data_IF_786606389011
#
_entry.id   IF_786606389011
#
_cell.length_a   1.000
_cell.length_b   1.000
_cell.length_c   1.000
_cell.angle_alpha   90.00
_cell.angle_beta   90.00
_cell.angle_gamma   90.00
#
_symmetry.space_group_name_H-M   'P 1'
#
loop_
_entity.id
_entity.type
_entity.pdbx_description
1 polymer ?
#
# COMPACT_ATOMS: atom_id res chain seq x y z
N UNK A 1 8.97 28.33 14.22
CA UNK A 1 9.74 27.65 15.70
C UNK A 1 10.80 28.23 14.71
N UNK A 2 12.19 28.40 15.32
CA UNK A 2 13.49 28.26 14.88
C UNK A 2 14.19 26.72 14.88
N UNK A 3 14.60 26.24 13.65
CA UNK A 3 15.44 25.49 13.16
C UNK A 3 16.07 24.93 14.09
N UNK A 4 15.81 24.09 14.62
CA UNK A 4 16.65 23.24 15.93
C UNK A 4 18.02 22.42 14.71
N UNK A 5 18.87 23.05 14.93
CA UNK A 5 20.04 22.12 14.71
C UNK A 5 20.38 20.78 15.77
N UNK A 6 19.54 19.87 14.76
CA UNK A 6 19.85 18.78 15.65
C UNK A 6 21.13 17.89 15.27
N UNK A 7 22.42 18.57 14.53
CA UNK A 7 23.62 18.11 14.64
C UNK A 7 24.54 19.03 15.53
N UNK A 8 23.82 20.17 15.88
CA UNK A 8 24.55 20.81 17.02
C UNK A 8 24.09 20.12 18.48
N UNK A 9 22.64 19.38 18.14
CA UNK A 9 22.78 18.75 19.61
C UNK A 9 23.20 17.70 19.68
N UNK A 10 23.70 16.75 18.79
CA UNK A 10 24.08 15.63 19.02
C UNK A 10 25.68 15.96 18.88
N UNK A 11 26.57 17.05 18.74
CA UNK A 11 27.63 17.83 19.15
C UNK A 11 27.86 17.96 20.99
N UNK A 12 26.64 18.08 21.12
CA UNK A 12 26.98 19.15 22.69
C UNK A 12 26.55 17.57 23.77
N UNK A 13 25.63 16.95 23.27
CA UNK A 13 25.29 15.71 23.87
C UNK A 13 26.40 14.22 23.81
N UNK A 14 27.01 14.81 23.01
CA UNK A 14 28.06 13.74 22.72
C UNK A 14 29.06 13.44 23.82
N UNK A 15 29.56 12.57 24.65
CA UNK A 15 30.94 12.23 25.10
C UNK A 15 31.46 13.12 25.27
N UNK A 16 32.42 14.01 26.23
CA UNK A 16 33.67 14.72 26.42
C UNK A 16 35.06 13.28 25.48
N UNK A 17 35.43 14.06 24.49
CA UNK A 17 37.00 13.43 24.21
C UNK A 17 37.71 13.75 25.67
N UNK A 18 38.72 12.42 25.77
CA UNK A 18 39.80 12.54 27.17
C UNK A 18 40.59 13.70 26.31
N UNK A 19 41.09 14.33 27.61
CA UNK A 19 41.82 15.45 27.61
C UNK A 19 43.69 14.88 27.39
N UNK A 20 43.99 15.60 26.50
CA UNK A 20 45.66 15.21 26.95
C UNK A 20 46.16 16.22 27.93
N UNK A 21 47.73 15.81 28.80
CA UNK A 21 48.00 15.78 29.66
C UNK A 21 49.20 17.39 28.86
N UNK A 22 48.81 18.48 29.91
CA UNK A 22 49.40 19.84 29.27
C UNK A 22 51.23 19.50 29.53
N UNK A 23 51.72 18.45 30.15
CA UNK A 23 52.94 18.16 30.69
C UNK A 23 54.12 17.29 29.37
N UNK A 24 53.03 16.15 29.30
CA UNK A 24 53.68 15.49 28.61
C UNK A 24 53.12 14.82 27.38
N UNK A 25 51.46 15.40 26.65
CA UNK A 25 50.93 15.55 25.63
C UNK A 25 50.11 13.90 25.37
N UNK A 26 50.63 13.05 26.75
CA UNK A 26 49.45 11.27 26.60
C UNK A 26 48.10 11.89 26.69
N UNK A 27 47.37 10.90 26.06
CA UNK A 27 45.88 10.73 27.07
C UNK A 27 46.16 10.49 27.87
N UNK A 28 45.26 10.85 28.97
CA UNK A 28 44.85 11.20 30.01
C UNK A 28 44.16 9.97 30.84
N UNK A 29 44.36 9.16 31.79
CA UNK A 29 43.34 8.29 32.32
C UNK A 29 42.30 8.99 33.23
N UNK A 30 41.43 8.32 33.55
CA UNK A 30 39.98 8.57 34.14
C UNK A 30 40.29 8.09 35.51
N UNK A 31 40.81 9.16 36.28
CA UNK A 31 41.16 8.65 38.23
C UNK A 31 39.69 8.33 39.05
N UNK A 32 39.05 9.22 38.65
CA UNK A 32 38.11 9.85 39.48
C UNK A 32 36.28 10.22 38.71
N UNK A 33 35.49 9.71 39.10
CA UNK A 33 34.29 10.20 38.47
C UNK A 33 33.01 10.09 39.67
N UNK A 34 32.77 12.01 39.76
CA UNK A 34 32.17 12.28 40.62
C UNK A 34 30.32 12.93 39.76
N UNK A 35 29.49 11.94 39.61
CA UNK A 35 28.69 12.58 38.89
C UNK A 35 28.95 12.97 37.54
N UNK A 36 28.65 14.52 37.20
CA UNK A 36 29.34 15.03 35.83
C UNK A 36 30.31 15.43 35.82
N UNK A 37 30.85 15.05 36.99
CA UNK A 37 32.37 15.90 37.19
C UNK A 37 33.75 14.43 36.66
N UNK A 38 34.22 14.81 36.12
CA UNK A 38 35.08 13.48 35.44
C UNK A 38 36.66 13.73 35.54
N UNK A 39 37.12 13.88 36.93
CA UNK A 39 38.76 13.81 37.26
C UNK A 39 39.89 13.20 36.43
N UNK A 40 40.37 14.00 35.16
CA UNK A 40 41.32 13.28 34.06
C UNK A 40 42.88 13.36 34.99
N UNK A 41 43.90 12.65 35.03
CA UNK A 41 45.28 12.78 35.37
C UNK A 41 46.20 11.71 34.69
N UNK A 42 47.30 11.69 34.11
CA UNK A 42 48.23 11.25 34.08
C UNK A 42 48.40 9.89 34.83
N UNK A 43 48.62 8.29 34.31
CA UNK A 43 48.80 7.57 35.31
C UNK A 43 50.43 7.30 35.60
N UNK A 44 50.97 7.69 36.68
CA UNK A 44 52.18 7.18 36.82
C UNK A 44 52.69 5.66 36.59
N UNK A 45 51.09 4.82 36.52
CA UNK A 45 51.70 3.38 35.94
C UNK A 45 52.19 3.08 34.07
N UNK A 46 52.74 2.42 33.62
CA UNK A 46 52.89 1.59 32.30
C UNK A 46 52.39 0.99 32.09
N UNK A 47 52.48 0.40 30.76
CA UNK A 47 51.64 -0.74 30.37
C UNK A 47 51.97 -2.18 30.64
N UNK A 48 52.89 -2.12 31.29
CA UNK A 48 53.67 -3.03 32.03
C UNK A 48 53.21 -3.59 33.35
N UNK A 49 52.45 -2.63 34.01
CA UNK A 49 51.83 -2.72 35.39
C UNK A 49 52.58 -1.82 36.00
N UNK A 50 54.29 -1.68 35.88
CA UNK A 50 55.30 -0.72 36.66
C UNK A 50 55.09 0.62 36.70
N UNK A 51 55.85 1.49 37.51
CA UNK A 51 56.11 2.94 37.37
C UNK A 51 56.69 3.08 36.37
N UNK A 52 56.45 4.10 35.31
CA UNK A 52 57.37 4.88 34.15
C UNK A 52 58.39 5.50 35.22
N UNK A 53 59.31 5.93 34.34
CA UNK A 53 60.84 6.28 34.55
C UNK A 53 60.57 7.21 35.33
N UNK A 54 60.87 7.35 36.25
CA UNK A 54 60.98 8.67 37.39
C UNK A 54 59.56 8.55 37.77
N UNK A 55 58.42 8.00 37.91
CA UNK A 55 57.27 8.28 38.00
C UNK A 55 57.40 7.59 39.77
N UNK A 56 56.47 8.05 41.08
CA UNK A 56 55.53 7.18 42.00
C UNK A 56 54.16 7.74 41.78
N UNK A 57 53.79 6.98 42.92
CA UNK A 57 52.52 7.06 43.47
C UNK A 57 51.37 8.10 42.76
N UNK A 58 52.06 9.49 44.01
CA UNK A 58 51.63 10.51 43.86
C UNK A 58 52.56 11.83 43.42
N UNK A 59 53.04 11.66 41.96
CA UNK A 59 54.19 12.48 41.51
C UNK A 59 53.96 13.71 41.34
N UNK A 60 54.77 14.93 41.25
CA UNK A 60 54.22 16.09 40.69
C UNK A 60 53.61 16.38 39.93
N UNK A 61 53.96 15.30 38.84
CA UNK A 61 53.12 15.58 37.48
C UNK A 61 51.77 14.63 37.76
N UNK A 62 51.64 13.69 38.61
CA UNK A 62 49.98 13.32 38.96
C UNK A 62 49.50 14.71 39.20
N UNK A 63 50.14 15.48 40.46
CA UNK A 63 49.38 16.86 40.78
C UNK A 63 49.28 17.56 39.83
N UNK A 64 49.77 18.28 39.17
CA UNK A 64 50.23 19.17 37.94
C UNK A 64 49.75 18.64 37.05
N UNK A 65 49.18 17.24 36.60
CA UNK A 65 48.19 17.18 35.03
C UNK A 65 46.96 17.13 35.59
N UNK A 66 46.43 16.95 36.72
CA UNK A 66 45.19 16.72 37.06
C UNK A 66 43.94 17.90 36.51
N UNK A 67 42.95 17.44 35.80
CA UNK A 67 42.35 18.05 34.94
C UNK A 67 41.16 17.77 35.15
N UNK A 68 39.78 18.32 35.11
CA UNK A 68 38.48 18.31 35.62
C UNK A 68 37.72 18.87 34.46
N UNK A 69 36.97 17.90 33.89
CA UNK A 69 36.13 17.94 32.87
C UNK A 69 34.67 17.81 33.65
N UNK A 70 33.82 18.36 32.94
CA UNK A 70 32.13 18.48 33.15
C UNK A 70 32.17 17.70 31.99
N UNK A 71 31.43 16.27 32.04
CA UNK A 71 30.61 15.55 31.48
C UNK A 71 29.14 15.91 31.01
N UNK A 72 28.07 16.23 30.24
CA UNK A 72 27.30 17.00 30.14
C UNK A 72 26.91 16.12 28.75
N UNK A 73 27.31 14.90 28.24
CA UNK A 73 26.95 13.91 27.19
C UNK A 73 25.58 13.25 28.07
N UNK A 74 24.70 13.04 27.34
CA UNK A 74 23.89 13.02 27.79
C UNK A 74 23.53 11.51 26.15
N UNK A 75 23.66 10.23 26.94
CA UNK A 75 22.97 9.26 25.54
C UNK A 75 21.75 8.79 25.54
N UNK A 76 20.87 9.36 26.50
CA UNK A 76 19.52 9.03 26.44
C UNK A 76 18.66 10.06 25.32
N UNK A 77 19.43 11.52 25.54
CA UNK A 77 19.19 12.75 24.35
C UNK A 77 19.49 12.27 22.83
N UNK A 78 20.94 11.29 23.01
CA UNK A 78 21.36 10.88 21.81
C UNK A 78 20.33 10.05 21.13
N UNK A 79 20.05 8.45 21.91
CA UNK A 79 19.07 7.73 21.37
C UNK A 79 17.39 8.31 21.13
N UNK A 80 17.39 9.60 21.27
CA UNK A 80 16.12 10.01 21.12
C UNK A 80 15.81 10.99 19.82
N UNK A 81 17.33 11.34 19.71
CA UNK A 81 17.91 11.85 18.12
C UNK A 81 17.41 10.49 17.00
N UNK A 82 18.31 9.76 17.28
CA UNK A 82 18.43 8.52 16.57
C UNK A 82 17.01 7.83 16.27
N UNK A 83 16.43 7.83 17.25
CA UNK A 83 14.97 7.71 16.92
C UNK A 83 13.97 8.43 15.83
N UNK A 84 14.09 9.79 16.58
CA UNK A 84 13.41 10.69 15.66
C UNK A 84 14.27 10.78 14.04
N UNK A 85 15.24 10.93 14.27
CA UNK A 85 15.39 10.58 12.59
C UNK A 85 14.99 9.19 11.59
N UNK A 86 14.79 8.32 12.42
CA UNK A 86 14.24 6.73 12.17
C UNK A 86 13.03 6.84 11.81
N UNK A 87 12.55 7.95 12.95
CA UNK A 87 10.95 8.32 12.43
C UNK A 87 10.23 9.38 10.92
N UNK A 88 11.31 10.24 10.52
CA UNK A 88 11.42 11.05 9.61
C UNK A 88 11.75 10.11 8.28
N UNK A 89 12.68 9.01 8.52
CA UNK A 89 12.66 8.44 6.86
C UNK A 89 11.99 7.58 6.78
N UNK A 90 10.99 6.89 7.80
CA UNK A 90 9.79 6.06 7.81
C UNK A 90 8.56 6.94 7.49
N UNK A 91 8.21 8.15 7.36
CA UNK A 91 7.33 9.19 7.40
C UNK A 91 7.72 9.24 5.79
N UNK A 92 8.64 9.71 5.50
CA UNK A 92 9.24 9.90 4.32
C UNK A 92 9.11 8.76 3.18
N UNK A 93 9.27 7.51 3.57
CA UNK A 93 9.22 6.21 2.57
C UNK A 93 7.35 6.24 2.84
N UNK A 94 6.45 6.44 3.73
CA UNK A 94 5.33 6.20 3.48
C UNK A 94 4.42 7.06 2.12
N UNK A 95 4.81 8.93 2.39
CA UNK A 95 4.59 9.46 1.96
C UNK A 95 5.23 9.12 0.19
N UNK A 96 6.03 8.32 0.08
CA UNK A 96 6.07 8.16 -1.24
C UNK A 96 5.23 7.07 -1.65
N UNK A 97 5.24 6.45 -0.67
CA UNK A 97 4.17 4.88 -1.06
C UNK A 97 2.76 5.85 -1.65
N UNK A 98 2.47 6.54 -0.23
CA UNK A 98 1.27 7.15 -0.82
C UNK A 98 0.60 7.57 -1.39
N UNK A 99 1.99 8.82 -1.94
CA UNK A 99 1.99 9.75 -3.76
C UNK A 99 1.63 8.61 -4.88
N UNK A 100 2.18 7.37 -4.59
CA UNK A 100 2.87 6.45 -5.88
C UNK A 100 1.10 5.92 -6.06
N UNK A 101 0.52 5.14 -5.19
CA UNK A 101 -0.74 5.04 -5.09
C UNK A 101 -1.84 5.93 -4.97
N UNK A 102 -1.85 7.33 -5.14
CA UNK A 102 -2.69 8.43 -5.51
C UNK A 102 -2.50 8.27 -6.73
N UNK A 103 -1.20 8.37 -7.36
CA UNK A 103 -1.40 8.34 -8.71
C UNK A 103 -1.90 7.17 -9.68
N UNK A 104 -1.40 6.11 -9.06
CA UNK A 104 -2.01 5.01 -9.57
C UNK A 104 -3.60 4.89 -9.56
N UNK A 105 -4.35 5.47 -8.31
CA UNK A 105 -5.81 5.65 -8.29
C UNK A 105 -6.24 6.46 -9.23
N UNK A 106 -5.90 7.49 -9.17
CA UNK A 106 -6.15 8.61 -10.19
C UNK A 106 -6.35 8.02 -12.11
N UNK A 107 -5.32 7.62 -12.43
CA UNK A 107 -5.23 6.89 -13.41
C UNK A 107 -6.37 5.97 -13.89
N UNK A 108 -6.84 4.85 -12.83
CA UNK A 108 -7.37 4.00 -13.03
C UNK A 108 -8.86 4.64 -12.57
N UNK A 109 -9.21 6.01 -12.00
CA UNK A 109 -10.45 6.28 -11.62
C UNK A 109 -10.49 7.06 -13.55
N UNK A 110 -9.78 7.70 -14.24
CA UNK A 110 -9.38 8.08 -15.41
C UNK A 110 -10.14 7.05 -16.64
N UNK A 111 -9.32 5.97 -16.34
CA UNK A 111 -9.78 4.65 -17.25
C UNK A 111 -11.18 4.40 -17.00
N UNK A 112 -11.81 4.36 -15.69
CA UNK A 112 -12.99 3.84 -15.75
C UNK A 112 -13.86 4.62 -16.26
N UNK A 113 -14.27 6.30 -16.13
CA UNK A 113 -14.80 7.24 -16.73
C UNK A 113 -14.83 6.99 -18.41
N UNK A 114 -13.40 6.95 -19.09
CA UNK A 114 -12.71 6.87 -20.37
C UNK A 114 -13.76 5.79 -20.60
N UNK A 115 -13.95 4.18 -19.83
CA UNK A 115 -14.95 3.27 -20.39
C UNK A 115 -16.56 3.50 -20.74
N UNK A 116 -16.93 4.22 -19.11
CA UNK A 116 -17.93 4.68 -19.26
C UNK A 116 -18.71 5.23 -19.98
N UNK A 117 -17.97 6.63 -20.66
CA UNK A 117 -18.43 7.34 -21.59
C UNK A 117 -18.23 6.47 -23.23
N UNK A 118 -17.55 5.52 -23.10
CA UNK A 118 -17.67 4.84 -24.46
C UNK A 118 -18.85 3.75 -24.52
N UNK A 119 -18.90 3.28 -23.39
CA UNK A 119 -20.14 2.69 -23.43
C UNK A 119 -21.24 3.04 -23.37
N UNK A 120 -21.30 4.62 -22.94
CA UNK A 120 -22.80 6.06 -23.11
C UNK A 120 -22.60 5.79 -24.48
N UNK A 121 -21.58 6.52 -25.53
CA UNK A 121 -21.65 6.79 -26.62
C UNK A 121 -21.91 5.76 -27.05
N UNK A 122 -21.55 4.05 -27.49
CA UNK A 122 -22.10 3.10 -28.00
C UNK A 122 -23.63 2.86 -27.77
N UNK A 123 -24.02 3.07 -26.56
CA UNK A 123 -25.29 2.90 -26.25
C UNK A 123 -26.21 3.87 -26.96
N UNK A 124 -26.00 5.46 -26.94
CA UNK A 124 -26.67 5.83 -27.72
C UNK A 124 -26.41 5.96 -29.05
N UNK A 125 -25.65 5.34 -29.91
CA UNK A 125 -25.98 4.73 -31.05
C UNK A 125 -26.95 3.90 -31.10
N UNK A 126 -26.71 2.77 -30.64
CA UNK A 126 -27.88 1.61 -30.33
C UNK A 126 -29.44 2.08 -30.69
N UNK A 127 -29.35 3.67 -29.54
CA UNK A 127 -30.77 3.72 -29.16
C UNK A 127 -31.67 4.81 -30.50
N UNK A 128 -30.63 5.37 -31.20
CA UNK A 128 -31.38 5.94 -32.34
C UNK A 128 -31.03 4.98 -33.87
N UNK A 129 -31.82 4.05 -33.56
CA UNK A 129 -31.86 3.47 -35.02
C UNK A 129 -33.21 3.25 -35.12
N UNK A 130 -33.19 4.27 -36.82
CA UNK A 130 -34.67 4.06 -37.57
C UNK A 130 -34.98 3.25 -38.67
N UNK A 131 -35.80 2.80 -38.31
CA UNK A 131 -36.19 1.30 -39.71
C UNK A 131 -36.98 1.80 -40.54
N UNK A 132 -37.46 1.80 -41.88
CA UNK A 132 -38.09 1.88 -42.71
C UNK A 132 -39.16 0.77 -42.78
N UNK A 133 -40.30 1.00 -42.40
CA UNK A 133 -41.06 -0.52 -42.46
C UNK A 133 -41.79 -0.22 -44.11
N UNK A 134 -42.37 -1.51 -44.95
CA UNK A 134 -42.69 -1.26 -45.88
C UNK A 134 -44.55 -0.89 -45.51
N UNK A 135 -45.16 -0.17 -46.73
CA UNK A 135 -46.53 -0.23 -46.47
C UNK A 135 -47.15 -1.27 -46.73
N UNK A 136 -48.32 -1.51 -44.94
CA UNK A 136 -48.63 -2.89 -45.00
C UNK A 136 -49.92 -2.57 -45.69
N UNK A 137 -50.43 -1.75 -46.48
CA UNK A 137 -51.68 -1.44 -47.87
C UNK A 137 -50.81 -2.49 -48.38
N UNK A 138 -49.68 -2.62 -49.22
CA UNK A 138 -49.07 -3.11 -50.45
C UNK A 138 -49.60 -4.67 -49.94
N UNK A 139 -49.84 -5.08 -49.21
CA UNK A 139 -50.05 -6.50 -48.49
C UNK A 139 -51.02 -7.36 -48.65
N UNK A 140 -51.90 -6.40 -48.66
CA UNK A 140 -53.91 -6.99 -48.91
C UNK A 140 -54.08 -7.38 -50.42
N UNK A 141 -54.24 -8.24 -50.58
CA UNK A 141 -54.82 -9.07 -51.60
C UNK A 141 -56.28 -9.60 -51.84
N UNK A 142 -56.91 -8.92 -52.12
CA UNK A 142 -58.54 -8.91 -52.50
C UNK A 142 -58.87 -9.37 -50.75
N UNK A 143 -58.80 -7.81 -50.89
CA UNK A 143 -58.94 -8.00 -48.90
C UNK A 143 -58.35 -8.85 -47.76
N UNK A 144 -57.60 -9.52 -47.87
CA UNK A 144 -56.97 -10.79 -47.51
C UNK A 144 -55.68 -10.16 -47.24
N UNK A 145 -55.38 -10.27 -46.07
CA UNK A 145 -53.73 -9.87 -45.13
C UNK A 145 -53.12 -11.19 -45.52
N UNK A 146 -52.03 -10.98 -45.73
CA UNK A 146 -51.03 -11.95 -46.22
C UNK A 146 -49.52 -11.41 -45.10
N UNK A 147 -49.77 -12.01 -44.11
CA UNK A 147 -48.71 -12.06 -42.62
C UNK A 147 -47.17 -12.55 -42.88
N UNK A 148 -47.14 -13.43 -43.48
CA UNK A 148 -45.81 -14.41 -43.92
C UNK A 148 -44.98 -13.37 -44.85
N UNK A 149 -45.62 -12.31 -45.75
CA UNK A 149 -44.79 -11.89 -46.56
C UNK A 149 -44.45 -10.70 -46.75
N UNK A 150 -45.47 -9.80 -45.10
CA UNK A 150 -45.10 -8.41 -44.32
C UNK A 150 -44.12 -8.99 -43.51
N UNK A 151 -44.27 -10.22 -42.60
CA UNK A 151 -43.32 -10.51 -41.76
C UNK A 151 -41.64 -10.86 -42.28
N UNK A 152 -41.43 -11.19 -43.39
CA UNK A 152 -40.35 -11.58 -43.88
C UNK A 152 -39.53 -10.32 -44.63
N UNK A 153 -40.66 -9.36 -45.07
CA UNK A 153 -39.93 -7.99 -45.66
C UNK A 153 -39.35 -6.55 -44.40
N UNK A 154 -40.38 -7.25 -43.48
CA UNK A 154 -39.82 -6.28 -41.95
C UNK A 154 -38.77 -7.10 -41.58
N UNK A 155 -37.99 -8.48 -41.88
CA UNK A 155 -36.89 -8.77 -41.02
C UNK A 155 -36.13 -8.52 -41.50
N UNK A 156 -36.27 -8.26 -43.20
CA UNK A 156 -35.16 -8.14 -44.74
C UNK A 156 -35.13 -6.59 -44.22
N UNK A 157 -35.76 -5.60 -44.10
CA UNK A 157 -35.78 -3.87 -43.61
C UNK A 157 -34.77 -4.06 -42.41
N UNK A 158 -35.08 -4.56 -41.49
CA UNK A 158 -34.69 -5.16 -40.07
C UNK A 158 -32.82 -4.94 -40.34
N UNK A 159 -32.53 -6.35 -40.89
CA UNK A 159 -31.46 -7.06 -40.79
C UNK A 159 -30.26 -5.99 -41.91
N UNK A 160 -31.15 -5.57 -43.16
CA UNK A 160 -30.18 -4.26 -44.14
C UNK A 160 -29.85 -3.29 -43.00
N UNK A 161 -30.92 -2.60 -42.53
CA UNK A 161 -30.13 -1.28 -41.35
C UNK A 161 -29.39 -1.70 -40.82
N UNK A 162 -29.06 -2.88 -40.07
CA UNK A 162 -27.59 -3.55 -39.25
C UNK A 162 -28.12 -3.95 -37.30
N UNK A 163 -29.85 -3.93 -37.58
CA UNK A 163 -30.66 -4.59 -36.47
C UNK A 163 -30.35 -6.32 -36.71
N UNK A 164 -30.95 -6.79 -35.76
CA UNK A 164 -31.25 -7.88 -35.84
C UNK A 164 -32.72 -8.08 -35.38
N UNK A 165 -33.50 -9.62 -36.04
CA UNK A 165 -35.10 -10.03 -35.93
C UNK A 165 -34.97 -10.69 -35.01
N UNK A 166 -35.60 -10.67 -33.88
CA UNK A 166 -36.02 -12.41 -33.10
C UNK A 166 -37.62 -12.02 -33.41
N UNK A 167 -37.97 -13.25 -33.74
CA UNK A 167 -39.69 -13.51 -33.84
C UNK A 167 -39.83 -14.70 -32.41
N UNK A 168 -40.97 -14.06 -31.56
CA UNK A 168 -41.18 -15.02 -30.55
C UNK A 168 -41.83 -16.10 -31.13
N UNK A 169 -41.04 -17.67 -31.10
CA UNK A 169 -41.59 -19.07 -31.35
C UNK A 169 -42.73 -18.82 -30.09
N UNK A 170 -43.62 -18.82 -31.18
CA UNK A 170 -45.53 -19.39 -30.22
C UNK A 170 -44.71 -20.85 -30.08
N UNK A 171 -44.85 -21.34 -28.35
CA UNK A 171 -44.88 -22.29 -27.93
C UNK A 171 -46.29 -22.76 -27.92
N UNK A 172 -46.36 -23.43 -29.14
CA UNK A 172 -48.09 -24.50 -29.11
C UNK A 172 -48.13 -25.63 -27.61
N UNK A 173 -48.39 -24.87 -26.52
CA UNK A 173 -48.81 -25.83 -25.47
C UNK A 173 -50.00 -27.29 -26.32
N UNK A 174 -49.29 -27.92 -27.18
CA UNK A 174 -50.05 -29.18 -27.12
C UNK A 174 -50.10 -30.20 -26.38
N UNK A 175 -51.07 -29.62 -25.26
CA UNK A 175 -51.66 -30.93 -24.23
C UNK A 175 -52.59 -31.86 -25.05
N UNK A 176 -52.27 -32.56 -25.79
CA UNK A 176 -52.64 -33.75 -26.20
C UNK A 176 -52.87 -34.82 -24.86
N UNK A 177 -54.14 -34.67 -24.74
CA UNK A 177 -54.51 -35.39 -23.37
C UNK A 177 -54.01 -37.08 -23.84
N UNK A 178 -53.26 -37.74 -23.45
CA UNK A 178 -53.37 -39.18 -23.13
C UNK A 178 -53.38 -39.28 -21.90
N UNK A 179 -54.73 -40.05 -21.99
CA UNK A 179 -54.95 -40.60 -19.96
C UNK A 179 -54.62 -41.94 -20.26
N UNK A 180 -53.84 -42.20 -18.86
CA UNK A 180 -53.81 -43.55 -18.38
C UNK A 180 -53.03 -42.87 -17.18
N UNK A 181 -53.92 -42.61 -15.92
CA UNK A 181 -54.28 -43.20 -15.05
C UNK A 181 -53.46 -44.51 -14.48
N UNK A 182 -52.62 -44.47 -13.47
CA UNK A 182 -52.56 -45.07 -12.12
C UNK A 182 -51.93 -44.53 -10.94
N UNK A 183 -52.23 -43.94 -9.32
CA UNK A 183 -52.46 -44.14 -8.51
C UNK A 183 -51.37 -44.82 -7.68
N UNK A 184 -50.35 -44.32 -6.91
CA UNK A 184 -50.00 -44.73 -5.23
C UNK A 184 -48.12 -44.43 -5.32
N UNK A 185 -48.35 -42.82 -4.69
CA UNK A 185 -48.49 -43.03 -2.68
C UNK A 185 -46.91 -43.88 -2.26
N UNK A 186 -46.30 -43.48 -1.53
CA UNK A 186 -45.76 -43.82 -0.22
C UNK A 186 -44.07 -43.77 -1.12
N UNK A 187 -43.20 -42.79 -0.20
CA UNK A 187 -41.62 -42.75 0.21
C UNK A 187 -42.24 -43.40 1.59
N UNK A 188 -40.97 -44.30 1.45
CA UNK A 188 -40.04 -44.35 2.58
C UNK A 188 -38.53 -45.24 2.40
N UNK A 189 -37.33 -44.47 2.64
CA UNK A 189 -36.42 -44.14 3.28
C UNK A 189 -35.72 -45.99 3.58
N UNK A 190 -34.05 -45.88 3.72
CA UNK A 190 -33.29 -46.55 4.19
C UNK A 190 -32.93 -47.93 3.25
N UNK A 191 -31.39 -48.43 3.12
CA UNK A 191 -30.19 -48.07 4.19
C UNK A 191 -29.21 -48.55 3.37
N UNK A 192 -27.62 -47.66 3.62
CA UNK A 192 -26.22 -48.57 4.21
C UNK A 192 -25.71 -49.56 3.01
N UNK A 193 -24.48 -48.97 2.34
CA UNK A 193 -23.26 -49.40 2.28
C UNK A 193 -21.94 -48.91 2.68
N UNK A 194 -21.38 -49.02 3.91
CA UNK A 194 -20.21 -48.43 3.82
C UNK A 194 -18.91 -49.43 2.95
N UNK A 195 -17.95 -48.42 2.78
CA UNK A 195 -16.91 -49.41 2.65
C UNK A 195 -15.77 -48.18 2.13
N UNK A 196 -14.61 -47.59 2.34
CA UNK A 196 -13.41 -48.04 3.38
C UNK A 196 -12.65 -47.27 3.64
#
# INVERSE_FOLDING_TARGET
>A
MSKIDYQALRERYSPAPVPKCPICGEEMSIQRISGAQVVYACSGYGDDGDFKIGRTLADEHYEKSRVTVLDVGDPEVLALLDWLETKDNRIAELEKIATDYALKFQKAQDALKYAALLHSRTAQQTNNFAVSLPDISEYFINDVFQPLRYERDVERAIIKAGGKALWQEKHEDRTHQSCDVNCGWFSPLTTDKNNT
#
